data_IF_766696439383
#
_entry.id   IF_766696439383
#
_cell.length_a   1.000
_cell.length_b   1.000
_cell.length_c   1.000
_cell.angle_alpha   90.00
_cell.angle_beta   90.00
_cell.angle_gamma   90.00
#
_symmetry.space_group_name_H-M   'P 1'
#
loop_
_entity.id
_entity.type
_entity.pdbx_description
1 polymer ?
#
# COMPACT_ATOMS: atom_id res chain seq x y z
N UNK A 1 -6.87 1.90 8.13
CA UNK A 1 -5.35 2.55 8.15
C UNK A 1 -5.30 3.09 6.90
N UNK A 2 -5.15 4.48 6.94
CA UNK A 2 -5.45 5.60 5.89
C UNK A 2 -4.57 5.89 5.11
N UNK A 3 -4.68 6.10 3.35
CA UNK A 3 -3.34 6.80 2.89
C UNK A 3 -3.73 7.37 1.85
N UNK A 4 -3.22 8.78 1.84
CA UNK A 4 -3.78 9.91 0.65
C UNK A 4 -2.04 9.96 -0.27
N UNK A 5 -2.00 9.37 -1.46
CA UNK A 5 -1.11 9.38 -2.40
C UNK A 5 -1.06 10.89 -2.64
N UNK A 6 -1.15 12.38 -1.99
CA UNK A 6 -1.26 13.37 -2.50
C UNK A 6 -1.55 13.89 -4.09
N UNK A 7 -1.22 14.17 -4.75
CA UNK A 7 -1.32 14.76 -6.51
C UNK A 7 -1.33 13.62 -7.28
N UNK A 8 -0.35 12.36 -6.45
CA UNK A 8 -0.29 11.41 -7.27
C UNK A 8 -1.60 10.49 -8.15
N UNK A 9 -2.54 10.64 -9.13
CA UNK A 9 -3.50 9.95 -9.28
C UNK A 9 -3.07 8.60 -10.38
N UNK A 10 -2.37 8.72 -11.42
CA UNK A 10 -2.08 7.72 -11.82
C UNK A 10 -1.46 6.33 -11.26
N UNK A 11 -1.21 6.21 -10.32
CA UNK A 11 -0.10 5.03 -9.32
C UNK A 11 -1.09 4.58 -8.59
N UNK A 12 -0.46 3.67 -7.50
CA UNK A 12 -1.15 2.72 -6.79
C UNK A 12 -0.72 2.93 -5.00
N UNK A 13 -1.81 2.69 -4.31
CA UNK A 13 -1.33 2.45 -2.74
C UNK A 13 -0.62 0.82 -2.74
N UNK A 14 0.81 1.11 -2.32
CA UNK A 14 1.43 -0.12 -1.76
C UNK A 14 1.65 -0.02 -0.31
N UNK A 15 1.28 -1.08 0.48
CA UNK A 15 1.06 -1.10 1.70
C UNK A 15 2.22 -2.07 1.91
N UNK A 16 2.95 -1.79 2.98
CA UNK A 16 4.40 -2.44 4.00
C UNK A 16 3.56 -2.96 4.98
N UNK A 17 4.36 -4.12 5.81
CA UNK A 17 4.24 -4.01 7.35
C UNK A 17 5.52 -4.29 7.38
N UNK A 18 5.80 -3.56 8.80
CA UNK A 18 7.59 -3.22 8.93
C UNK A 18 7.55 -4.18 10.73
N UNK A 19 7.82 -4.99 11.14
CA UNK A 19 8.24 -5.37 12.16
C UNK A 19 9.65 -4.95 12.82
N UNK A 20 9.00 -4.31 14.23
CA UNK A 20 10.54 -3.64 14.86
C UNK A 20 11.63 -4.31 14.67
N UNK A 21 12.81 -4.08 14.75
CA UNK A 21 13.99 -4.47 14.37
C UNK A 21 13.98 -6.32 12.90
N UNK A 22 12.73 -6.52 12.22
CA UNK A 22 12.47 -7.47 11.37
C UNK A 22 12.30 -6.40 9.48
N UNK A 23 12.71 -7.40 8.71
CA UNK A 23 12.59 -7.07 7.68
C UNK A 23 11.11 -6.46 7.41
N UNK A 24 11.25 -5.38 6.31
CA UNK A 24 9.84 -4.57 5.70
C UNK A 24 9.91 -6.03 4.99
N UNK A 25 7.65 -6.47 5.09
CA UNK A 25 7.17 -7.03 4.25
C UNK A 25 6.44 -6.29 3.25
N UNK A 26 6.40 -7.01 2.37
CA UNK A 26 4.96 -6.00 1.11
C UNK A 26 4.42 -7.12 1.00
N UNK A 27 2.75 -6.20 1.50
CA UNK A 27 1.51 -7.03 2.03
C UNK A 27 0.77 -7.14 0.76
N UNK A 28 0.57 -5.82 0.04
CA UNK A 28 -0.30 -5.82 -1.51
C UNK A 28 -0.31 -4.33 -1.68
N UNK A 29 -0.73 -4.57 -3.10
CA UNK A 29 -0.96 -2.88 -3.95
C UNK A 29 -2.40 -3.34 -4.64
N UNK A 30 -2.85 -1.89 -4.53
CA UNK A 30 -3.82 -1.58 -5.01
C UNK A 30 -4.56 -0.04 -5.88
N UNK A 31 -4.54 -0.49 -7.46
CA UNK A 31 -5.31 0.84 -7.81
C UNK A 31 -6.50 0.54 -7.90
N UNK A 32 -6.91 1.99 -7.86
CA UNK A 32 -8.60 2.37 -8.09
C UNK A 32 -9.00 1.89 -9.53
N UNK A 33 -8.30 2.12 -10.26
CA UNK A 33 -9.02 1.26 -11.60
C UNK A 33 -9.09 -0.64 -11.50
N UNK A 34 -8.27 -1.30 -10.59
CA UNK A 34 -8.41 -2.23 -10.87
C UNK A 34 -9.85 -3.10 -9.97
N UNK A 35 -10.32 -4.26 -10.35
CA UNK A 35 -11.39 -4.94 -9.22
C UNK A 35 -10.58 -5.30 -8.07
N UNK A 36 -9.70 -5.77 -7.77
CA UNK A 36 -9.31 -6.36 -6.41
C UNK A 36 -7.83 -5.80 -6.04
N UNK A 37 -7.26 -5.68 -4.82
CA UNK A 37 -5.77 -5.60 -4.79
C UNK A 37 -4.67 -7.10 -5.04
N UNK A 38 -3.73 -6.74 -5.31
CA UNK A 38 -2.60 -7.98 -5.88
C UNK A 38 -1.79 -8.01 -4.30
N UNK A 39 -1.43 -8.92 -4.16
CA UNK A 39 -0.65 -9.63 -2.69
C UNK A 39 0.57 -9.70 -3.02
N UNK A 40 1.33 -9.52 -1.89
CA UNK A 40 2.91 -10.04 -1.65
C UNK A 40 2.90 -11.61 -0.89
N UNK A 41 3.94 -12.35 -0.71
CA UNK A 41 3.90 -13.78 -0.32
C UNK A 41 3.24 -13.50 1.01
N UNK A 42 2.86 -14.93 1.19
CA UNK A 42 2.27 -15.20 2.93
C UNK A 42 1.15 -14.23 3.05
N UNK A 43 0.72 -12.87 2.08
CA UNK A 43 -0.30 -12.24 2.91
C UNK A 43 -1.80 -12.46 1.65
N UNK A 44 -2.83 -12.48 2.18
CA UNK A 44 -4.21 -12.64 1.28
C UNK A 44 -5.32 -11.83 1.75
N UNK A 45 -6.46 -11.99 1.04
CA UNK A 45 -7.72 -11.74 1.59
C UNK A 45 -8.43 -13.33 2.20
N UNK A 46 -9.13 -13.20 2.93
CA UNK A 46 -9.76 -11.85 3.72
C UNK A 46 -8.86 -10.81 5.22
N UNK A 47 -7.99 -11.71 5.51
CA UNK A 47 -7.46 -11.06 6.53
C UNK A 47 -6.22 -9.38 6.11
N UNK A 48 -6.25 -9.45 5.06
CA UNK A 48 -6.22 -8.17 4.32
C UNK A 48 -6.69 -7.74 3.35
N UNK A 49 -7.21 -6.63 3.04
CA UNK A 49 -7.51 -5.45 1.66
C UNK A 49 -7.97 -4.71 1.90
N UNK A 50 -7.67 -3.90 0.82
CA UNK A 50 -7.48 -2.36 0.48
C UNK A 50 -8.89 -1.83 -0.47
N UNK A 51 -9.31 -0.75 0.04
CA UNK A 51 -10.28 -0.06 -0.95
C UNK A 51 -9.75 1.12 -1.12
N UNK A 52 -10.58 2.03 -1.96
CA UNK A 52 -10.20 3.40 -2.28
C UNK A 52 -11.42 4.25 -2.14
N UNK A 53 -11.36 5.64 -1.74
CA UNK A 53 -12.60 6.52 -2.12
C UNK A 53 -12.26 7.45 -2.62
N UNK A 54 -11.44 7.45 -3.36
CA UNK A 54 -11.31 8.46 -4.96
C UNK A 54 -9.50 7.94 -5.85
N UNK A 55 -8.96 8.81 -6.03
CA UNK A 55 -7.99 7.92 -7.11
C UNK A 55 -6.76 8.12 -6.17
N UNK A 56 -7.12 8.99 -4.93
CA UNK A 56 -5.65 9.35 -4.07
C UNK A 56 -5.90 8.84 -3.06
N UNK A 57 -7.26 8.01 -2.46
CA UNK A 57 -7.19 7.69 -0.83
C UNK A 57 -7.55 6.55 -0.78
N UNK A 58 -6.83 5.91 -0.05
CA UNK A 58 -6.81 4.30 0.01
C UNK A 58 -6.84 4.32 1.75
N UNK A 59 -7.64 2.82 1.51
CA UNK A 59 -7.27 2.03 3.17
C UNK A 59 -7.17 1.04 3.26
N UNK A 60 -6.14 0.42 4.36
CA UNK A 60 -5.65 -0.85 4.32
C UNK A 60 -6.54 -1.32 5.41
N UNK A 61 -7.48 -2.07 5.31
CA UNK A 61 -8.50 -3.15 6.51
C UNK A 61 -7.32 -4.76 6.43
N UNK A 62 -7.47 -4.47 7.83
CA UNK A 62 -7.04 -5.70 8.55
C UNK A 62 -8.10 -6.12 9.40
N UNK A 63 -8.50 -7.55 8.59
CA UNK A 63 -9.72 -8.47 9.34
C UNK A 63 -9.18 -9.38 10.62
N UNK A 64 -9.87 -9.76 11.05
CA UNK A 64 -9.88 -10.27 12.39
C UNK A 64 -8.31 -10.37 13.16
N UNK A 65 -8.11 -8.76 13.79
CA UNK A 65 -6.74 -8.69 14.20
C UNK A 65 -6.17 -9.72 14.89
N UNK A 66 -4.89 -9.94 15.14
CA UNK A 66 -4.46 -10.35 16.65
C UNK A 66 -2.77 -9.89 16.69
N UNK A 67 -2.41 -10.96 17.73
CA UNK A 67 -1.24 -10.46 18.14
C UNK A 67 -0.04 -9.97 17.11
N UNK A 68 -0.04 -11.27 16.40
CA UNK A 68 1.06 -10.88 15.12
C UNK A 68 1.06 -10.08 14.16
N UNK A 69 -0.19 -9.59 14.18
CA UNK A 69 -0.85 -8.04 12.91
C UNK A 69 -0.10 -7.19 13.62
N UNK A 70 0.90 -7.21 15.06
CA UNK A 70 1.47 -5.72 15.69
C UNK A 70 2.82 -5.29 14.76
N UNK A 71 2.46 -4.23 14.22
CA UNK A 71 3.55 -3.51 13.33
C UNK A 71 4.04 -2.55 12.70
N UNK A 72 4.78 -1.87 12.78
CA UNK A 72 4.39 -0.49 11.53
C UNK A 72 3.73 -0.58 10.74
N UNK A 73 2.83 -0.23 9.96
CA UNK A 73 2.48 -0.13 8.54
C UNK A 73 2.25 1.10 8.03
N UNK A 74 2.93 1.11 6.48
CA UNK A 74 3.22 2.31 5.68
C UNK A 74 2.62 2.14 4.95
N UNK A 75 2.30 3.43 3.66
CA UNK A 75 1.43 3.08 2.15
C UNK A 75 2.97 3.62 1.42
N UNK A 76 3.35 3.48 0.09
CA UNK A 76 4.10 4.15 -0.97
C UNK A 76 2.84 4.44 -2.04
N UNK A 77 4.03 5.27 -3.03
CA UNK A 77 3.19 4.99 -4.02
C UNK A 77 4.39 5.99 -5.00
N UNK A 78 4.25 5.44 -6.54
CA UNK A 78 5.59 6.31 -7.10
C UNK A 78 4.78 7.37 -7.86
N UNK A 79 5.52 8.20 -7.69
CA UNK A 79 5.10 10.03 -8.14
C UNK A 79 6.28 9.97 -9.13
N UNK A 80 6.02 10.20 -10.37
CA UNK A 80 6.41 10.16 -11.81
C UNK A 80 6.74 11.66 -12.27
N UNK A 81 6.00 12.51 -11.37
CA UNK A 81 6.21 14.18 -11.89
C UNK A 81 7.47 14.63 -11.92
N UNK A 82 7.95 14.35 -10.78
CA UNK A 82 9.36 14.29 -10.61
C UNK A 82 10.81 13.74 -12.42
N UNK A 83 10.59 14.31 -13.07
CA UNK A 83 11.16 14.25 -14.21
C UNK A 83 12.88 15.23 -13.86
N UNK A 84 13.69 14.61 -13.75
CA UNK A 84 14.92 15.49 -14.00
C UNK A 84 16.01 14.79 -15.22
N UNK A 85 15.93 16.29 -16.37
CA UNK A 85 16.98 15.74 -17.28
C UNK A 85 18.48 15.53 -16.80
N UNK A 86 19.06 14.87 -16.70
CA UNK A 86 20.36 14.19 -16.57
C UNK A 86 21.31 14.25 -17.66
N UNK A 87 21.92 15.88 -18.18
CA UNK A 87 22.86 15.13 -19.35
C UNK A 87 24.04 14.83 -18.56
N UNK A 88 25.16 13.70 -18.75
CA UNK A 88 26.11 13.50 -18.64
C UNK A 88 27.36 13.92 -19.37
#
# INVERSE_FOLDING_TARGET
MDCNLGTVTNSAARWYKQIPGGVTQFVLYFKYSLSSPSYGSGFSSPKFTSTHQSQTDYHLIINNVEEGDSAVYYCQTWDDSVNEWVSQ
#
